data_IF_593690257940
#
_entry.id   IF_593690257940
#
_cell.length_a   1.000
_cell.length_b   1.000
_cell.length_c   1.000
_cell.angle_alpha   90.00
_cell.angle_beta   90.00
_cell.angle_gamma   90.00
#
_symmetry.space_group_name_H-M   'P 1'
#
loop_
_entity.id
_entity.type
_entity.pdbx_description
1 polymer ?
#
# COMPACT_ATOMS: atom_id res chain seq x y z
N UNK A 1 19.39 8.60 9.37
CA UNK A 1 17.90 8.76 8.63
C UNK A 1 17.33 9.80 9.42
N UNK A 2 17.44 11.16 9.65
CA UNK A 2 16.78 12.34 9.73
C UNK A 2 14.97 12.10 9.29
N UNK A 3 14.16 13.04 10.01
CA UNK A 3 12.78 12.42 9.93
C UNK A 3 12.48 14.25 9.96
N UNK A 4 11.79 14.38 8.47
CA UNK A 4 11.43 15.50 8.47
C UNK A 4 9.63 15.46 8.41
N UNK A 5 9.01 16.20 9.36
CA UNK A 5 7.55 16.33 9.84
C UNK A 5 7.12 17.15 10.07
N UNK A 6 5.67 17.56 8.89
CA UNK A 6 5.30 18.76 8.32
C UNK A 6 3.73 18.35 9.05
N UNK A 7 3.19 19.32 9.75
CA UNK A 7 1.84 19.37 9.92
C UNK A 7 1.50 20.53 9.26
N UNK A 8 0.42 19.69 8.13
CA UNK A 8 -0.96 21.20 7.92
C UNK A 8 -1.55 21.21 8.66
N UNK A 9 -3.16 22.19 8.14
CA UNK A 9 -3.96 21.73 9.33
C UNK A 9 -4.92 22.16 7.66
N UNK A 10 -6.45 21.58 7.88
CA UNK A 10 -7.52 21.93 7.06
C UNK A 10 -8.00 23.31 7.42
N UNK A 11 -8.94 23.98 6.61
CA UNK A 11 -9.79 25.13 6.84
C UNK A 11 -10.58 24.90 8.05
N UNK A 12 -10.84 24.02 8.90
CA UNK A 12 -11.18 23.61 9.87
C UNK A 12 -10.15 23.58 10.91
N UNK A 13 -8.93 23.75 10.80
CA UNK A 13 -8.21 23.29 12.32
C UNK A 13 -7.79 22.19 12.26
N UNK A 14 -8.08 20.96 11.93
CA UNK A 14 -7.72 19.86 11.81
C UNK A 14 -6.45 19.65 11.20
N UNK A 15 -5.83 18.72 11.87
CA UNK A 15 -4.24 18.30 11.46
C UNK A 15 -4.46 17.30 10.76
N UNK A 16 -3.38 17.59 9.32
CA UNK A 16 -3.21 16.88 8.85
C UNK A 16 -1.43 16.60 8.97
N UNK A 17 -1.01 15.27 9.39
CA UNK A 17 0.18 14.76 9.41
C UNK A 17 1.21 14.39 8.26
N UNK A 18 2.03 15.02 7.82
CA UNK A 18 2.61 14.38 6.54
C UNK A 18 4.38 13.60 7.52
N UNK A 19 4.52 12.62 6.88
CA UNK A 19 5.72 12.00 7.43
C UNK A 19 6.41 10.96 6.44
N UNK A 20 7.97 11.55 6.53
CA UNK A 20 8.61 11.16 5.38
C UNK A 20 9.67 10.42 6.67
N UNK A 21 10.65 9.87 5.89
CA UNK A 21 12.34 9.34 6.10
C UNK A 21 12.47 10.17 5.39
N UNK A 22 13.93 10.61 5.81
CA UNK A 22 14.87 11.26 4.68
C UNK A 22 16.17 9.99 4.62
N UNK A 23 16.31 9.49 3.10
CA UNK A 23 17.64 8.96 2.75
C UNK A 23 18.57 10.10 2.78
N UNK A 24 20.02 10.11 4.07
CA UNK A 24 20.16 10.92 3.34
C UNK A 24 21.61 9.95 2.46
N UNK A 25 20.98 10.21 0.91
CA UNK A 25 22.19 10.26 0.25
C UNK A 25 23.02 11.75 0.16
N UNK A 26 24.31 11.62 -0.76
CA UNK A 26 24.90 12.62 -0.15
C UNK A 26 24.77 13.88 -0.92
N UNK A 27 25.04 15.09 0.03
CA UNK A 27 24.66 16.57 -0.97
C UNK A 27 24.52 17.00 -2.03
N UNK A 28 24.30 18.03 -2.63
CA UNK A 28 24.17 18.49 -3.93
C UNK A 28 25.31 18.57 -4.53
N UNK A 29 26.07 17.40 -5.11
CA UNK A 29 27.14 17.35 -5.95
C UNK A 29 26.65 17.60 -7.43
N UNK A 30 26.88 18.56 -8.50
CA UNK A 30 26.49 18.55 -9.92
C UNK A 30 26.61 17.20 -10.87
N UNK A 31 24.94 17.50 -11.32
CA UNK A 31 24.77 16.64 -12.68
C UNK A 31 26.12 16.62 -13.52
N UNK A 32 26.55 15.97 -13.75
CA UNK A 32 27.95 16.32 -14.92
C UNK A 32 27.51 15.26 -15.98
N UNK A 33 27.71 15.84 -17.07
CA UNK A 33 27.48 15.20 -18.70
C UNK A 33 28.03 13.95 -18.96
N UNK A 34 27.50 12.90 -19.59
CA UNK A 34 28.02 12.00 -19.87
C UNK A 34 29.51 11.71 -20.98
N UNK A 35 30.58 11.80 -20.06
CA UNK A 35 31.90 11.53 -20.68
C UNK A 35 32.92 10.12 -19.74
N UNK A 36 32.90 10.52 -18.47
CA UNK A 36 34.05 10.42 -18.07
C UNK A 36 34.18 9.21 -16.95
N UNK A 37 33.01 7.89 -17.41
CA UNK A 37 33.08 6.89 -16.64
C UNK A 37 33.29 5.93 -16.74
N UNK A 38 34.35 5.57 -17.16
CA UNK A 38 35.19 4.27 -17.79
C UNK A 38 36.08 3.45 -17.06
N UNK A 39 36.71 4.11 -15.75
CA UNK A 39 38.01 3.16 -14.56
C UNK A 39 37.31 3.63 -13.07
N UNK A 40 36.28 3.01 -12.60
CA UNK A 40 35.72 2.14 -11.57
C UNK A 40 35.82 0.70 -11.55
N UNK A 41 35.92 0.14 -10.94
CA UNK A 41 35.15 -1.66 -10.80
C UNK A 41 33.79 -1.47 -9.93
N UNK A 42 33.49 -2.63 -10.57
CA UNK A 42 31.83 -2.68 -10.25
C UNK A 42 31.75 -2.58 -8.62
N UNK A 43 31.19 -2.62 -7.91
CA UNK A 43 31.08 -2.61 -6.35
C UNK A 43 29.73 -3.63 -6.39
N UNK A 44 29.81 -4.83 -7.06
CA UNK A 44 28.51 -5.83 -6.95
C UNK A 44 27.65 -5.93 -5.93
N UNK A 45 26.33 -5.90 -5.63
CA UNK A 45 26.15 -6.15 -4.67
C UNK A 45 25.87 -7.80 -4.56
N UNK A 46 26.20 -8.40 -3.72
CA UNK A 46 26.16 -9.63 -4.14
C UNK A 46 25.04 -10.77 -3.67
N UNK A 47 24.05 -10.53 -4.90
CA UNK A 47 23.18 -11.65 -5.54
C UNK A 47 22.81 -11.23 -6.49
N UNK A 48 23.87 -11.43 -7.59
CA UNK A 48 23.54 -11.91 -9.08
C UNK A 48 24.66 -12.21 -9.63
N UNK A 49 25.17 -13.55 -9.54
CA UNK A 49 25.86 -14.32 -10.24
C UNK A 49 25.12 -16.29 -9.79
N UNK A 50 24.37 -16.30 -10.56
CA UNK A 50 24.07 -18.25 -10.62
C UNK A 50 23.35 -18.05 -12.38
N UNK A 51 23.98 -18.58 -13.18
CA UNK A 51 23.29 -19.07 -14.60
C UNK A 51 22.97 -20.56 -14.32
N UNK A 52 21.58 -20.67 -14.53
CA UNK A 52 20.71 -21.76 -14.40
C UNK A 52 20.16 -22.14 -15.51
N UNK A 53 19.95 -22.57 -16.92
CA UNK A 53 19.91 -22.68 -18.07
C UNK A 53 19.06 -24.00 -17.60
N UNK A 54 17.57 -23.78 -17.40
CA UNK A 54 16.46 -24.61 -17.44
C UNK A 54 15.29 -23.67 -17.86
N UNK A 55 14.32 -24.43 -18.78
CA UNK A 55 13.06 -24.04 -18.52
C UNK A 55 11.77 -23.61 -17.60
N UNK A 56 11.48 -22.11 -18.17
CA UNK A 56 10.45 -21.46 -17.06
C UNK A 56 9.11 -22.47 -17.06
N UNK A 57 8.84 -22.76 -15.82
CA UNK A 57 7.59 -23.43 -15.29
C UNK A 57 6.38 -22.77 -14.45
N UNK A 58 5.07 -22.94 -14.81
CA UNK A 58 4.00 -22.15 -13.96
C UNK A 58 3.90 -21.83 -12.55
N UNK A 59 4.73 -22.18 -12.13
CA UNK A 59 5.21 -21.77 -10.16
C UNK A 59 5.24 -20.84 -10.15
N UNK A 60 6.19 -20.13 -10.78
CA UNK A 60 7.23 -18.61 -10.55
C UNK A 60 6.15 -17.55 -10.64
N UNK A 61 4.85 -17.32 -11.56
CA UNK A 61 3.73 -16.52 -11.51
C UNK A 61 3.17 -16.56 -10.33
N UNK A 62 2.82 -17.38 -10.05
CA UNK A 62 2.15 -17.50 -8.65
C UNK A 62 2.15 -17.10 -6.94
N UNK A 63 3.67 -16.27 -7.03
CA UNK A 63 4.08 -15.61 -6.23
C UNK A 63 4.13 -14.06 -5.98
N UNK A 64 3.55 -13.09 -6.98
CA UNK A 64 3.55 -12.17 -7.05
C UNK A 64 2.39 -11.11 -7.15
N UNK A 65 1.65 -12.14 -6.64
CA UNK A 65 0.06 -11.76 -6.85
C UNK A 65 -0.37 -11.01 -5.06
N UNK A 66 0.16 -9.55 -5.47
CA UNK A 66 0.91 -8.60 -4.21
C UNK A 66 0.20 -7.26 -4.13
N UNK A 67 -0.41 -6.80 -5.44
CA UNK A 67 -1.08 -5.82 -5.09
C UNK A 67 -2.81 -5.56 -4.48
N UNK A 68 -2.87 -4.25 -4.42
CA UNK A 68 -4.57 -4.00 -3.67
C UNK A 68 -4.70 -4.62 -2.52
N UNK A 69 -5.43 -3.36 -1.28
CA UNK A 69 -6.23 -3.54 -0.60
C UNK A 69 -6.87 -4.02 0.48
N UNK A 70 -6.68 -3.83 2.17
CA UNK A 70 -6.71 -3.57 3.07
C UNK A 70 -7.54 -4.61 4.26
N UNK A 71 -7.41 -4.10 5.32
CA UNK A 71 -7.43 -4.45 7.19
C UNK A 71 -8.60 -4.77 7.09
N UNK A 72 -8.58 -5.13 8.60
CA UNK A 72 -9.32 -6.52 9.26
C UNK A 72 -10.31 -5.51 10.75
N UNK A 73 -10.91 -6.82 11.58
CA UNK A 73 -11.31 -6.26 12.68
C UNK A 73 -12.65 -5.78 13.45
N UNK A 74 -13.88 -6.46 13.33
CA UNK A 74 -14.04 -7.65 14.00
C UNK A 74 -15.84 -8.01 13.43
N UNK A 75 -16.61 -8.62 14.78
CA UNK A 75 -17.06 -8.54 15.96
C UNK A 75 -17.78 -10.07 16.26
N UNK A 76 -18.93 -10.13 17.02
CA UNK A 76 -18.86 -12.20 17.38
C UNK A 76 -20.80 -12.10 17.20
N UNK A 77 -21.43 -13.49 17.33
CA UNK A 77 -22.26 -13.61 18.21
C UNK A 77 -22.10 -15.06 18.76
N UNK A 78 -21.93 -14.97 20.25
CA UNK A 78 -22.33 -15.79 21.58
C UNK A 78 -22.09 -17.56 21.02
N UNK A 79 -20.82 -18.33 21.48
CA UNK A 79 -20.93 -19.47 22.00
C UNK A 79 -20.49 -19.47 23.39
N UNK A 80 -20.85 -20.17 24.04
CA UNK A 80 -20.82 -20.71 25.61
C UNK A 80 -20.23 -21.16 25.23
N UNK A 81 -18.61 -21.23 25.28
CA UNK A 81 -17.97 -22.97 26.10
C UNK A 81 -17.47 -23.13 27.49
N UNK A 82 -18.82 -23.76 28.16
CA UNK A 82 -18.27 -24.82 28.78
C UNK A 82 -17.05 -25.52 28.73
N UNK A 83 -16.02 -25.77 28.88
CA UNK A 83 -15.26 -25.95 29.17
C UNK A 83 -13.59 -25.16 29.29
N UNK A 84 -12.92 -25.40 30.13
CA UNK A 84 -11.18 -25.11 30.22
C UNK A 84 -10.56 -25.65 29.42
N UNK A 85 -10.09 -24.82 28.34
CA UNK A 85 -8.83 -24.96 27.59
C UNK A 85 -7.80 -23.68 27.24
N UNK A 86 -6.92 -23.67 28.11
CA UNK A 86 -5.78 -22.42 28.45
C UNK A 86 -5.11 -23.24 27.38
N UNK A 87 -4.67 -23.67 26.63
CA UNK A 87 -3.93 -24.23 25.46
C UNK A 87 -3.14 -23.08 25.23
N UNK A 88 -2.04 -22.66 25.31
CA UNK A 88 -1.48 -21.62 25.52
C UNK A 88 -0.49 -22.03 24.07
N UNK A 89 -1.03 -21.42 22.38
CA UNK A 89 -0.38 -21.51 21.14
C UNK A 89 0.97 -21.64 21.08
N UNK A 90 1.40 -22.75 20.56
CA UNK A 90 2.98 -23.31 20.65
C UNK A 90 3.57 -22.63 19.67
N UNK A 91 5.03 -22.20 19.71
CA UNK A 91 5.25 -21.50 18.88
C UNK A 91 5.44 -22.49 17.27
N UNK A 92 5.15 -21.61 16.24
CA UNK A 92 5.62 -22.60 15.08
C UNK A 92 6.84 -22.28 14.04
N UNK A 93 7.41 -23.32 13.39
CA UNK A 93 8.08 -23.54 13.09
C UNK A 93 8.66 -23.52 11.78
N UNK A 94 8.98 -22.67 10.92
CA UNK A 94 9.10 -22.31 9.39
C UNK A 94 10.47 -22.54 9.27
N UNK A 95 10.42 -23.55 8.07
CA UNK A 95 11.70 -24.07 7.31
C UNK A 95 11.88 -23.08 6.05
N UNK A 96 13.01 -22.81 5.72
CA UNK A 96 13.32 -22.39 4.25
C UNK A 96 14.10 -23.49 3.41
N UNK A 97 13.74 -23.93 2.66
CA UNK A 97 13.51 -25.77 1.99
C UNK A 97 14.68 -25.22 0.75
N UNK A 98 15.38 -24.68 0.35
CA UNK A 98 16.72 -23.86 -0.21
C UNK A 98 17.56 -24.04 0.90
N UNK A 99 18.20 -23.39 1.50
CA UNK A 99 19.22 -23.11 2.52
C UNK A 99 18.97 -24.42 3.99
N UNK A 100 17.80 -24.98 3.90
CA UNK A 100 17.35 -25.71 5.26
C UNK A 100 17.35 -24.96 6.57
N UNK A 101 17.38 -23.96 6.76
CA UNK A 101 17.62 -22.56 7.61
C UNK A 101 15.85 -22.89 8.40
N UNK A 102 15.91 -23.08 9.77
CA UNK A 102 14.76 -23.43 10.51
C UNK A 102 14.94 -21.82 10.58
N UNK A 103 13.43 -21.33 11.66
CA UNK A 103 12.72 -20.29 12.07
C UNK A 103 11.98 -20.71 12.79
N UNK A 104 11.71 -20.26 14.05
CA UNK A 104 10.17 -20.26 15.09
C UNK A 104 9.77 -18.70 15.29
N UNK A 105 8.69 -18.53 15.10
CA UNK A 105 7.59 -17.69 15.19
C UNK A 105 6.56 -17.86 16.70
N UNK A 106 7.08 -17.01 17.15
CA UNK A 106 6.20 -16.61 18.35
C UNK A 106 5.17 -15.81 18.20
N UNK A 107 5.28 -14.80 17.35
CA UNK A 107 4.31 -13.29 16.59
C UNK A 107 3.11 -14.06 16.68
N UNK A 108 3.14 -14.60 16.27
CA UNK A 108 1.26 -14.79 15.48
C UNK A 108 0.29 -15.17 16.80
N UNK A 109 1.32 -15.42 17.67
CA UNK A 109 0.35 -15.38 18.86
C UNK A 109 -0.32 -14.27 19.65
N UNK A 110 -0.17 -13.24 19.11
CA UNK A 110 -0.69 -12.03 19.50
C UNK A 110 -1.25 -11.25 17.86
N UNK A 111 -2.07 -12.31 17.57
CA UNK A 111 -2.56 -11.61 16.24
C UNK A 111 -3.96 -12.16 16.62
N UNK A 112 -4.53 -11.13 16.77
CA UNK A 112 -6.12 -10.95 16.85
C UNK A 112 -7.30 -11.19 16.25
N UNK A 113 -7.06 -10.75 14.80
CA UNK A 113 -7.92 -11.08 13.73
C UNK A 113 -8.14 -12.04 13.27
N UNK A 114 -8.96 -12.41 13.08
CA UNK A 114 -9.73 -13.88 12.59
C UNK A 114 -8.69 -13.91 11.06
N UNK A 115 -8.20 -14.89 10.70
CA UNK A 115 -7.95 -15.35 9.33
C UNK A 115 -9.34 -16.12 8.51
N UNK A 116 -9.47 -15.89 7.21
CA UNK A 116 -10.78 -16.61 6.43
C UNK A 116 -10.68 -18.11 6.26
N UNK A 117 -9.93 -18.24 6.82
CA UNK A 117 -8.87 -19.97 6.39
C UNK A 117 -10.20 -20.21 7.72
N UNK A 118 -10.15 -21.97 7.59
CA UNK A 118 -10.78 -22.34 8.78
C UNK A 118 -10.29 -23.43 8.83
N UNK A 119 -9.98 -24.95 9.54
CA UNK A 119 -9.47 -25.82 10.00
C UNK A 119 -9.32 -26.89 8.95
N UNK A 120 -10.83 -26.69 7.94
CA UNK A 120 -11.01 -27.46 6.31
C UNK A 120 -10.94 -26.79 5.36
N UNK A 121 -11.13 -25.51 4.91
CA UNK A 121 -10.95 -24.65 4.09
C UNK A 121 -9.59 -23.06 3.93
N UNK A 122 -8.24 -23.42 3.39
CA UNK A 122 -7.81 -22.71 3.08
C UNK A 122 -8.31 -21.87 2.54
N UNK A 123 -8.42 -19.98 2.44
CA UNK A 123 -8.89 -19.34 1.47
C UNK A 123 -7.80 -18.43 0.97
N UNK A 124 -6.21 -18.68 1.75
CA UNK A 124 -4.84 -18.24 1.37
C UNK A 124 -4.55 -17.07 0.18
N UNK A 125 -5.32 -18.18 -1.02
CA UNK A 125 -5.11 -17.54 -2.49
C UNK A 125 -6.23 -16.17 -2.86
N UNK A 126 -7.42 -16.38 -1.91
CA UNK A 126 -8.34 -14.85 -1.99
C UNK A 126 -7.95 -13.73 -2.03
N UNK A 127 -7.94 -12.98 -3.34
CA UNK A 127 -7.30 -11.62 -3.26
C UNK A 127 -8.19 -10.31 -1.80
N UNK A 128 -9.62 -10.81 -1.98
CA UNK A 128 -9.89 -9.59 -1.21
C UNK A 128 -10.55 -11.16 -0.15
N UNK A 129 -10.36 -11.18 0.80
CA UNK A 129 -11.01 -11.68 2.35
C UNK A 129 -12.50 -11.40 2.66
N UNK A 130 -13.24 -11.91 3.20
CA UNK A 130 -14.70 -11.38 3.67
C UNK A 130 -14.50 -10.60 5.23
N UNK A 131 -13.64 -10.84 5.50
CA UNK A 131 -13.39 -9.91 7.05
C UNK A 131 -12.63 -8.63 6.65
N UNK A 132 -13.23 -7.66 5.62
CA UNK A 132 -12.88 -6.31 5.84
C UNK A 132 -14.23 -5.54 6.79
N UNK A 133 -13.42 -4.32 7.31
CA UNK A 133 -14.07 -3.11 7.55
C UNK A 133 -14.71 -2.35 7.47
N UNK A 134 -15.40 -2.26 6.50
CA UNK A 134 -15.82 -1.70 5.26
C UNK A 134 -17.43 -0.79 5.82
N UNK A 135 -17.72 -0.71 7.26
CA UNK A 135 -18.67 0.55 7.70
C UNK A 135 -18.66 1.42 7.58
N UNK A 136 -19.11 2.58 7.66
CA UNK A 136 -19.05 3.66 7.75
C UNK A 136 -18.70 3.97 9.75
N UNK A 137 -19.58 3.11 10.42
CA UNK A 137 -19.79 3.68 11.21
C UNK A 137 -18.67 2.98 12.75
N UNK A 138 -18.70 3.93 13.38
CA UNK A 138 -17.60 4.39 14.70
C UNK A 138 -17.44 2.77 14.91
N UNK A 139 -15.90 2.51 15.88
CA UNK A 139 -15.88 1.65 16.60
C UNK A 139 -16.08 1.98 17.82
N UNK A 140 -17.21 0.51 18.76
CA UNK A 140 -17.32 0.75 19.53
C UNK A 140 -16.59 0.97 20.92
N UNK A 141 -16.99 1.76 22.03
CA UNK A 141 -16.24 2.30 22.86
C UNK A 141 -14.80 1.24 23.48
N UNK A 142 -15.92 0.11 23.87
CA UNK A 142 -14.99 -1.26 24.48
C UNK A 142 -14.23 -1.96 23.14
N UNK A 143 -14.08 -1.57 22.19
CA UNK A 143 -12.94 -2.19 21.02
C UNK A 143 -12.16 -1.22 20.57
N UNK A 144 -12.42 0.36 20.74
CA UNK A 144 -11.72 1.61 20.73
C UNK A 144 -10.68 1.14 22.18
N UNK A 145 -11.36 1.11 23.11
CA UNK A 145 -10.55 0.55 24.84
C UNK A 145 -9.31 -0.35 24.38
N UNK A 146 -9.88 -1.48 24.27
CA UNK A 146 -8.69 -2.61 24.16
C UNK A 146 -7.63 -2.35 22.84
N UNK A 147 -8.02 -1.54 21.87
CA UNK A 147 -7.22 -1.78 20.85
C UNK A 147 -6.05 -0.05 21.08
N UNK A 148 -6.64 0.81 21.75
CA UNK A 148 -5.91 1.76 22.31
C UNK A 148 -4.91 1.19 23.77
N UNK A 149 -5.48 0.62 24.54
CA UNK A 149 -4.18 -0.72 25.78
C UNK A 149 -3.49 -1.19 24.91
N UNK A 150 -3.87 -2.17 23.85
CA UNK A 150 -3.00 -2.93 23.15
C UNK A 150 -2.22 -2.20 22.26
N UNK A 151 -2.48 -1.49 21.73
CA UNK A 151 -1.18 0.20 21.11
C UNK A 151 -0.11 0.66 22.12
N UNK A 152 -0.88 1.28 23.18
CA UNK A 152 0.22 1.92 24.24
C UNK A 152 0.78 0.98 25.13
N UNK A 153 0.52 -0.14 25.12
CA UNK A 153 1.11 -1.25 25.95
C UNK A 153 2.85 -1.67 25.04
N UNK A 154 2.30 -1.62 23.68
CA UNK A 154 3.16 -1.79 22.77
C UNK A 154 4.05 -0.60 22.50
N UNK A 155 3.47 0.80 22.28
CA UNK A 155 4.41 1.43 22.45
C UNK A 155 5.43 2.18 23.15
N UNK A 156 4.86 2.12 24.61
CA UNK A 156 5.40 2.05 25.54
C UNK A 156 6.58 1.55 25.96
N UNK A 157 6.31 -0.03 25.52
CA UNK A 157 7.33 -0.89 25.44
C UNK A 157 8.21 -0.76 24.69
N UNK A 158 7.94 -0.02 23.51
CA UNK A 158 9.23 0.00 22.38
C UNK A 158 10.67 1.05 22.40
N UNK A 159 10.14 2.13 23.71
CA UNK A 159 10.79 3.46 24.13
C UNK A 159 11.41 3.30 25.43
N UNK A 160 10.72 1.54 25.72
CA UNK A 160 11.98 1.35 27.45
C UNK A 160 10.98 1.94 28.55
N UNK A 161 9.60 2.23 28.61
CA UNK A 161 9.00 3.29 29.62
C UNK A 161 7.41 2.70 29.88
N UNK A 162 7.34 1.21 29.14
CA UNK A 162 6.22 0.35 30.05
C UNK A 162 6.27 0.17 31.37
N UNK A 163 4.65 0.35 31.94
CA UNK A 163 4.30 0.78 33.18
C UNK A 163 5.11 1.93 34.30
N UNK A 164 5.48 2.57 33.53
CA UNK A 164 5.69 3.91 33.64
C UNK A 164 4.81 5.14 34.37
N UNK A 165 5.03 5.54 35.46
CA UNK A 165 4.23 6.70 35.58
C UNK A 165 3.51 7.88 34.65
N UNK A 166 4.08 7.77 33.27
CA UNK A 166 3.97 8.51 31.84
C UNK A 166 2.91 7.77 31.20
N UNK A 167 3.18 6.10 31.13
CA UNK A 167 2.50 5.31 30.69
C UNK A 167 0.83 4.99 31.26
N UNK A 168 0.81 4.77 32.39
CA UNK A 168 -0.62 4.71 33.17
C UNK A 168 -1.25 6.23 33.28
N UNK A 169 -0.51 7.30 33.32
CA UNK A 169 -0.48 8.78 33.05
C UNK A 169 -1.67 9.13 31.71
N UNK A 170 -1.02 8.35 30.67
CA UNK A 170 -1.43 8.23 29.33
C UNK A 170 -2.84 7.62 28.64
N UNK A 171 -2.66 6.40 29.28
CA UNK A 171 -4.25 5.67 29.68
C UNK A 171 -4.94 6.04 30.39
N UNK A 172 -5.36 6.84 31.34
CA UNK A 172 -6.29 7.19 32.20
C UNK A 172 -6.79 8.75 31.18
N UNK A 173 -5.54 9.49 30.31
CA UNK A 173 -5.59 10.07 29.95
C UNK A 173 -6.72 10.07 28.47
N UNK A 174 -6.41 8.82 27.79
CA UNK A 174 -7.07 7.90 26.67
C UNK A 174 -8.21 7.59 26.91
N UNK A 175 -8.75 7.01 28.18
CA UNK A 175 -10.05 6.38 28.62
C UNK A 175 -10.69 7.17 28.67
N UNK A 176 -10.38 8.57 29.47
CA UNK A 176 -11.93 9.92 29.63
C UNK A 176 -11.98 10.06 28.44
N UNK A 177 -11.18 10.53 27.29
CA UNK A 177 -11.42 10.90 26.25
C UNK A 177 -11.92 10.12 25.24
N UNK A 178 -11.94 8.05 25.46
CA UNK A 178 -12.89 7.70 24.63
C UNK A 178 -13.92 7.60 25.42
N UNK A 179 -14.46 7.75 26.54
CA UNK A 179 -15.55 7.65 27.36
C UNK A 179 -16.31 8.96 27.00
N UNK A 180 -15.48 9.89 26.85
CA UNK A 180 -16.16 10.98 26.85
C UNK A 180 -16.82 11.37 24.83
N UNK A 181 -16.32 10.91 24.04
CA UNK A 181 -16.46 11.51 22.57
C UNK A 181 -16.09 9.92 21.19
N UNK A 182 -16.31 8.67 22.41
CA UNK A 182 -15.84 7.70 21.54
C UNK A 182 -14.93 7.32 21.27
N UNK A 183 -13.67 8.20 20.58
CA UNK A 183 -12.35 8.28 20.26
C UNK A 183 -11.06 9.03 21.07
N UNK A 184 -10.15 8.90 20.42
CA UNK A 184 -9.00 10.07 21.26
C UNK A 184 -7.87 10.39 20.04
N UNK A 185 -6.97 11.23 20.40
CA UNK A 185 -6.26 11.77 19.40
C UNK A 185 -4.80 11.25 20.10
N UNK A 186 -4.41 10.73 19.33
CA UNK A 186 -2.94 10.12 18.96
C UNK A 186 -1.89 11.35 18.95
N UNK A 187 -0.96 11.51 19.97
CA UNK A 187 0.11 12.18 19.86
C UNK A 187 0.99 11.90 18.64
N UNK A 188 2.02 12.73 18.12
CA UNK A 188 2.73 12.64 17.30
C UNK A 188 3.82 11.46 17.03
N UNK A 189 4.18 11.29 18.13
CA UNK A 189 5.07 10.53 18.46
C UNK A 189 4.51 9.34 18.18
N UNK A 190 3.36 8.81 19.03
CA UNK A 190 2.29 7.24 18.54
C UNK A 190 2.08 7.28 17.45
N UNK A 191 1.73 8.45 16.54
CA UNK A 191 1.13 8.31 15.04
C UNK A 191 2.32 7.76 14.21
N UNK A 192 3.75 8.12 14.53
CA UNK A 192 4.94 8.05 13.69
C UNK A 192 5.43 6.71 14.18
N UNK A 193 5.18 5.95 15.24
CA UNK A 193 5.14 4.43 16.00
C UNK A 193 3.71 3.66 15.00
N UNK A 194 2.80 4.09 15.15
CA UNK A 194 1.65 3.15 14.82
C UNK A 194 1.95 3.34 12.88
N UNK A 195 1.99 4.21 12.19
CA UNK A 195 2.37 4.32 10.72
C UNK A 195 3.31 3.28 10.38
N UNK A 196 5.06 3.11 11.30
CA UNK A 196 5.71 2.51 10.60
C UNK A 196 5.70 1.11 11.41
N UNK A 197 4.48 0.71 11.87
CA UNK A 197 4.04 -0.27 12.23
C UNK A 197 3.26 -1.57 11.91
N UNK A 198 2.36 -0.18 11.20
CA UNK A 198 1.29 -0.79 10.03
C UNK A 198 2.03 -1.06 8.96
N UNK A 199 2.91 -0.64 8.25
CA UNK A 199 4.19 -1.10 7.24
C UNK A 199 4.66 -2.16 7.62
N UNK A 200 5.31 -2.58 8.78
CA UNK A 200 5.71 -3.41 9.44
C UNK A 200 5.10 -4.89 9.22
N UNK A 201 3.63 -4.38 9.57
CA UNK A 201 2.59 -5.99 9.59
C UNK A 201 2.30 -5.87 8.61
N UNK A 202 2.66 -4.96 6.83
CA UNK A 202 1.69 -5.49 5.87
C UNK A 202 2.17 -6.47 5.34
N UNK A 203 1.87 -7.67 5.77
CA UNK A 203 2.29 -9.56 5.04
C UNK A 203 2.46 -9.66 3.84
N UNK A 204 1.59 -8.46 3.01
CA UNK A 204 1.53 -8.17 1.23
C UNK A 204 2.72 -7.92 0.84
N UNK A 205 3.33 -6.73 1.59
CA UNK A 205 4.30 -5.84 1.49
C UNK A 205 5.72 -6.79 1.24
N UNK A 206 6.41 -6.74 0.18
CA UNK A 206 7.88 -7.59 -0.01
C UNK A 206 8.91 -5.93 0.54
N UNK A 207 8.52 -4.58 0.19
CA UNK A 207 9.72 -3.63 0.70
C UNK A 207 9.59 -3.25 1.92
N UNK A 208 9.31 -4.24 2.97
CA UNK A 208 9.23 -3.66 4.52
C UNK A 208 10.26 -3.36 5.13
N UNK A 209 11.45 -3.59 4.43
CA UNK A 209 12.54 -3.32 5.01
C UNK A 209 12.80 -1.55 4.68
N UNK A 210 12.48 -1.04 3.96
CA UNK A 210 12.34 0.39 3.90
C UNK A 210 11.15 0.92 3.90
N UNK A 211 11.52 2.46 4.31
CA UNK A 211 9.92 2.95 4.06
C UNK A 211 10.25 4.38 3.49
N UNK A 212 9.56 5.35 2.42
CA UNK A 212 9.42 6.60 1.71
C UNK A 212 8.23 6.98 2.88
N UNK A 213 7.56 7.74 2.13
CA UNK A 213 6.46 8.90 3.14
C UNK A 213 5.11 8.60 3.20
N UNK A 214 4.41 8.86 4.22
CA UNK A 214 3.12 8.65 4.21
C UNK A 214 2.32 10.02 4.43
N UNK A 215 1.05 10.87 4.36
CA UNK A 215 0.45 11.85 4.68
C UNK A 215 -0.99 11.35 5.16
N UNK A 216 -1.31 11.71 6.12
CA UNK A 216 -2.09 10.99 7.05
C UNK A 216 -3.18 12.04 7.45
N UNK A 217 -4.77 12.23 6.99
CA UNK A 217 -5.37 13.14 7.27
C UNK A 217 -6.28 13.36 8.63
N UNK A 218 -7.27 13.69 9.06
CA UNK A 218 -8.06 13.52 10.23
C UNK A 218 -8.40 12.56 10.44
N UNK A 219 -8.52 11.86 11.25
CA UNK A 219 -9.24 10.47 11.77
C UNK A 219 -11.07 10.41 11.85
N UNK A 220 -11.62 9.21 11.08
CA UNK A 220 -12.71 9.46 11.75
C UNK A 220 -13.87 9.34 12.93
N UNK A 221 -14.68 10.42 13.11
CA UNK A 221 -15.06 10.79 13.49
C UNK A 221 -16.69 9.30 14.31
N UNK A 222 -17.50 10.00 12.95
CA UNK A 222 -19.17 9.91 13.51
C UNK A 222 -19.26 8.67 12.20
N UNK A 223 -18.33 8.45 10.99
CA UNK A 223 -18.80 7.37 9.89
C UNK A 223 -19.33 8.71 8.43
N UNK A 224 -19.46 9.95 9.04
CA UNK A 224 -19.66 10.32 7.95
C UNK A 224 -19.18 11.68 7.60
N UNK A 225 -17.99 12.43 8.17
CA UNK A 225 -17.09 13.25 8.53
C UNK A 225 -15.72 12.70 8.07
N UNK A 226 -15.58 11.61 7.16
CA UNK A 226 -14.36 10.98 6.43
C UNK A 226 -13.62 11.59 5.65
N UNK A 227 -12.63 11.79 5.85
CA UNK A 227 -11.34 11.99 4.34
C UNK A 227 -11.35 10.92 3.60
N UNK A 228 -10.81 11.64 2.00
CA UNK A 228 -11.30 10.51 1.21
C UNK A 228 -10.68 10.72 -0.05
N UNK A 229 -9.19 9.77 -0.54
CA UNK A 229 -8.87 9.75 -1.52
C UNK A 229 -9.02 8.38 -2.30
N UNK A 230 -10.74 9.01 -3.31
CA UNK A 230 -11.20 8.12 -4.34
C UNK A 230 -10.46 7.29 -5.47
N UNK A 231 -9.21 7.71 -5.45
CA UNK A 231 -8.08 7.15 -6.71
C UNK A 231 -7.78 5.90 -5.89
N UNK A 232 -7.17 4.97 -6.74
CA UNK A 232 -6.82 3.64 -5.98
C UNK A 232 -5.16 3.96 -5.78
N UNK A 233 -4.81 4.82 -6.56
CA UNK A 233 -3.22 5.56 -6.51
C UNK A 233 -3.37 6.86 -6.59
N UNK A 234 -2.69 7.90 -6.23
CA UNK A 234 -2.51 9.20 -6.34
C UNK A 234 -2.20 9.72 -8.07
N UNK A 235 -0.80 9.08 -8.44
CA UNK A 235 -1.02 8.49 -10.01
C UNK A 235 -1.44 7.32 -10.73
N UNK A 236 -2.41 7.81 -11.78
CA UNK A 236 -2.91 5.86 -12.33
C UNK A 236 -3.58 7.20 -13.71
N UNK A 237 -3.19 6.13 -14.93
CA UNK A 237 -3.80 6.70 -16.00
C UNK A 237 -5.16 6.36 -16.25
N UNK A 238 -6.17 7.28 -17.27
CA UNK A 238 -7.46 7.47 -17.43
C UNK A 238 -7.64 5.76 -18.65
N UNK A 239 -9.23 5.68 -18.48
CA UNK A 239 -9.47 4.32 -19.21
C UNK A 239 -10.50 4.66 -19.79
N UNK A 240 -10.34 5.43 -21.41
CA UNK A 240 -11.73 5.36 -22.04
C UNK A 240 -11.99 4.72 -22.51
N UNK A 241 -13.23 4.16 -22.29
CA UNK A 241 -14.55 3.73 -23.14
C UNK A 241 -14.66 3.67 -24.77
N UNK A 242 -14.39 3.02 -25.58
CA UNK A 242 -14.82 3.57 -26.96
C UNK A 242 -16.51 2.73 -26.98
N UNK A 243 -16.57 3.06 -28.29
CA UNK A 243 -18.29 3.09 -28.89
C UNK A 243 -18.35 1.64 -29.64
N UNK A 244 -17.11 1.16 -29.81
CA UNK A 244 -16.67 -0.28 -30.17
C UNK A 244 -16.47 -1.41 -29.09
N UNK A 245 -16.88 -0.77 -27.82
CA UNK A 245 -16.28 -1.58 -26.74
C UNK A 245 -14.80 -1.53 -26.44
N UNK A 246 -14.17 -1.50 -26.85
CA UNK A 246 -12.71 -1.18 -26.73
C UNK A 246 -12.23 -0.24 -25.86
N UNK A 247 -10.83 -0.19 -25.04
CA UNK A 247 -10.24 0.96 -24.04
C UNK A 247 -9.01 1.48 -24.70
N UNK A 248 -9.06 2.50 -24.82
CA UNK A 248 -7.74 3.34 -24.95
C UNK A 248 -7.32 3.70 -23.37
N UNK A 249 -5.95 3.27 -23.39
CA UNK A 249 -5.42 3.78 -21.81
C UNK A 249 -5.60 2.47 -20.87
N UNK A 250 -5.98 2.69 -19.79
CA UNK A 250 -5.49 1.60 -18.52
C UNK A 250 -7.66 0.84 -18.49
N UNK A 251 -7.70 -0.71 -18.82
CA UNK A 251 -9.09 -1.00 -18.40
C UNK A 251 -9.44 -1.01 -16.76
N UNK A 252 -8.25 -0.78 -16.01
CA UNK A 252 -8.67 -0.69 -14.59
C UNK A 252 -9.10 0.04 -14.19
N UNK A 253 -9.43 1.51 -15.09
CA UNK A 253 -9.42 2.94 -14.62
C UNK A 253 -11.05 3.16 -15.50
N UNK A 254 -11.36 2.51 -15.52
CA UNK A 254 -12.43 3.16 -16.83
C UNK A 254 -13.55 3.58 -15.53
N UNK A 255 -14.07 2.84 -14.56
CA UNK A 255 -15.00 3.14 -14.20
C UNK A 255 -14.76 4.65 -12.90
N UNK A 256 -13.64 4.78 -12.59
CA UNK A 256 -13.00 6.20 -12.25
C UNK A 256 -13.01 7.24 -13.05
N UNK A 257 -12.81 7.11 -14.47
CA UNK A 257 -12.36 7.86 -15.60
C UNK A 257 -13.57 8.28 -15.86
N UNK A 258 -14.96 7.64 -15.53
CA UNK A 258 -16.49 7.81 -16.14
C UNK A 258 -17.25 8.68 -14.90
N UNK A 259 -16.48 8.67 -13.39
CA UNK A 259 -16.39 9.16 -12.50
C UNK A 259 -16.04 10.85 -12.68
N UNK A 260 -14.72 11.34 -12.68
CA UNK A 260 -13.91 11.82 -13.11
C UNK A 260 -14.60 13.28 -14.16
N UNK A 261 -15.14 12.33 -15.59
CA UNK A 261 -15.82 12.88 -16.37
C UNK A 261 -17.31 13.68 -16.24
N UNK A 262 -17.81 13.12 -15.25
CA UNK A 262 -19.39 13.36 -14.70
C UNK A 262 -19.30 14.70 -14.00
N UNK A 263 -17.89 14.43 -13.15
CA UNK A 263 -17.22 15.62 -12.39
C UNK A 263 -16.89 17.05 -12.71
N UNK A 264 -16.88 17.06 -14.31
CA UNK A 264 -16.72 17.86 -15.49
C UNK A 264 -15.10 17.95 -15.70
N UNK A 265 -14.56 16.79 -15.26
CA UNK A 265 -13.37 16.48 -16.00
C UNK A 265 -13.37 16.50 -17.71
N UNK A 266 -12.47 17.07 -18.34
CA UNK A 266 -12.23 16.77 -19.47
C UNK A 266 -11.30 16.38 -20.44
N UNK A 267 -11.03 14.62 -20.66
CA UNK A 267 -9.99 13.83 -20.69
C UNK A 267 -9.59 15.13 -22.80
N UNK A 268 -8.62 14.18 -22.95
CA UNK A 268 -7.93 15.01 -24.03
C UNK A 268 -8.31 13.41 -25.02
N UNK A 269 -8.11 11.99 -24.05
CA UNK A 269 -8.70 10.72 -24.41
C UNK A 269 -7.03 9.98 -24.50
N UNK A 270 -5.93 10.38 -23.87
CA UNK A 270 -4.44 9.66 -24.22
C UNK A 270 -4.23 8.44 -23.52
N UNK A 271 -3.78 7.70 -24.66
CA UNK A 271 -3.37 6.44 -23.97
C UNK A 271 -2.46 6.33 -22.70
N UNK A 272 -1.79 7.22 -22.16
CA UNK A 272 -0.98 7.70 -21.06
C UNK A 272 -1.44 8.79 -19.90
N UNK A 273 -2.93 9.20 -20.37
CA UNK A 273 -3.28 10.62 -20.17
C UNK A 273 -3.70 10.24 -18.41
N UNK A 274 -3.31 11.36 -17.57
CA UNK A 274 -3.62 10.58 -16.08
C UNK A 274 -4.63 11.44 -14.99
N UNK A 275 -5.03 10.92 -14.52
CA UNK A 275 -6.57 11.16 -13.75
C UNK A 275 -6.06 11.97 -12.60
N UNK A 276 -7.37 12.83 -13.05
CA UNK A 276 -7.03 14.00 -11.59
C UNK A 276 -7.19 13.29 -10.21
N UNK A 277 -7.17 13.79 -8.71
CA UNK A 277 -7.43 13.27 -7.41
C UNK A 277 -9.09 13.85 -7.83
N UNK A 278 -9.74 12.57 -7.17
CA UNK A 278 -11.10 13.15 -7.06
C UNK A 278 -11.11 13.16 -5.57
N UNK A 279 -11.53 13.76 -4.57
CA UNK A 279 -11.13 14.02 -3.17
C UNK A 279 -12.46 14.35 -2.53
N UNK A 280 -12.82 13.84 -1.32
CA UNK A 280 -13.83 14.34 -0.57
C UNK A 280 -13.28 14.92 0.71
N UNK A 281 -13.09 15.91 1.27
CA UNK A 281 -13.04 16.52 2.37
C UNK A 281 -14.15 16.59 3.28
N UNK A 282 -14.11 16.30 4.95
CA UNK A 282 -15.23 16.18 6.14
C UNK A 282 -16.40 15.33 5.65
N UNK A 283 -16.53 14.34 4.87
CA UNK A 283 -17.64 13.93 4.29
C UNK A 283 -18.01 14.34 2.97
N UNK A 284 -17.48 15.76 2.69
CA UNK A 284 -18.61 16.48 1.64
C UNK A 284 -18.37 15.49 0.32
N UNK A 285 -19.17 16.43 -0.44
CA UNK A 285 -19.31 15.91 -2.20
C UNK A 285 -17.96 15.97 -2.98
N UNK A 286 -17.18 14.80 -3.74
CA UNK A 286 -15.99 15.04 -4.25
C UNK A 286 -15.92 15.67 -5.20
N UNK A 287 -14.53 16.63 -4.97
CA UNK A 287 -14.35 17.36 -5.31
C UNK A 287 -13.21 17.06 -6.50
N UNK A 288 -12.73 17.96 -7.85
CA UNK A 288 -11.84 17.47 -8.89
C UNK A 288 -10.48 18.38 -8.81
N UNK A 289 -9.29 17.40 -9.03
CA UNK A 289 -8.21 18.71 -8.74
C UNK A 289 -7.34 17.59 -9.86
N UNK A 290 -6.95 18.32 -10.44
CA UNK A 290 -5.71 17.84 -11.59
C UNK A 290 -4.29 18.49 -11.12
N UNK A 291 -3.33 17.04 -11.52
CA UNK A 291 -2.21 17.14 -11.31
C UNK A 291 -1.48 18.21 -12.16
N UNK A 292 -0.39 19.09 -11.71
CA UNK A 292 0.29 19.46 -12.58
C UNK A 292 1.10 18.63 -13.25
N UNK A 293 1.41 18.58 -14.83
CA UNK A 293 2.25 17.33 -15.16
C UNK A 293 3.47 17.38 -15.13
N UNK A 294 4.20 19.26 -14.41
CA UNK A 294 5.57 19.09 -13.75
C UNK A 294 5.76 18.12 -12.26
N UNK A 295 5.11 18.01 -11.78
CA UNK A 295 5.05 16.68 -10.86
C UNK A 295 4.92 15.54 -11.23
N UNK A 296 4.01 14.99 -12.60
CA UNK A 296 3.94 13.84 -13.01
C UNK A 296 5.70 13.06 -13.78
N UNK A 297 6.40 12.89 -12.81
CA UNK A 297 7.35 12.03 -13.29
C UNK A 297 7.18 11.16 -13.83
N UNK A 298 7.24 11.12 -15.36
CA UNK A 298 7.14 9.69 -16.69
C UNK A 298 8.55 9.47 -17.06
N UNK A 299 8.69 7.69 -16.89
CA UNK A 299 10.00 7.27 -17.32
C UNK A 299 8.96 6.58 -18.47
N UNK A 300 9.99 6.67 -19.96
CA UNK A 300 9.74 6.19 -21.41
C UNK A 300 10.41 5.04 -21.44
N UNK A 301 10.27 3.90 -21.58
CA UNK A 301 9.97 2.59 -21.44
C UNK A 301 10.85 2.13 -22.72
N UNK A 302 12.54 2.51 -23.29
CA UNK A 302 13.11 2.07 -24.09
C UNK A 302 13.76 0.37 -23.94
N UNK A 303 14.28 -0.04 -24.60
CA UNK A 303 14.81 -1.71 -24.99
C UNK A 303 16.31 -1.51 -25.23
N UNK A 304 17.44 -2.17 -24.68
CA UNK A 304 18.72 -1.60 -25.07
C UNK A 304 19.00 -2.37 -26.60
N UNK A 305 18.07 -3.04 -26.74
CA UNK A 305 18.30 -4.31 -28.30
C UNK A 305 17.43 -3.80 -29.16
N UNK A 306 16.25 -4.71 -28.86
CA UNK A 306 15.03 -4.74 -29.39
C UNK A 306 14.49 -3.45 -30.13
N UNK A 307 14.54 -2.13 -31.02
CA UNK A 307 14.13 -0.83 -30.90
C UNK A 307 12.66 -0.76 -31.31
N UNK A 308 12.05 -1.77 -31.37
CA UNK A 308 10.41 -2.38 -31.95
C UNK A 308 9.74 -2.22 -30.17
N UNK A 309 10.77 -1.77 -29.18
CA UNK A 309 10.05 -1.58 -28.18
C UNK A 309 9.50 -0.21 -27.80
N UNK A 310 10.95 0.60 -27.92
CA UNK A 310 10.55 1.96 -28.58
C UNK A 310 9.28 2.51 -29.38
N UNK A 311 9.83 2.09 -29.95
CA UNK A 311 8.61 2.42 -31.10
C UNK A 311 6.78 2.09 -30.67
N UNK A 312 6.90 0.94 -29.21
CA UNK A 312 5.35 1.47 -28.94
C UNK A 312 5.28 2.39 -27.81
N UNK A 313 6.07 3.47 -27.77
CA UNK A 313 6.02 4.61 -27.05
C UNK A 313 5.39 4.49 -25.60
N UNK A 314 6.11 3.26 -24.95
CA UNK A 314 5.62 3.57 -23.77
C UNK A 314 6.01 4.29 -22.88
N UNK A 315 5.17 4.53 -21.79
CA UNK A 315 5.50 4.93 -20.35
C UNK A 315 4.95 5.26 -19.07
N UNK A 316 5.82 4.84 -18.02
CA UNK A 316 4.93 5.26 -16.62
C UNK A 316 5.03 5.88 -15.94
N UNK A 317 4.70 6.29 -15.03
CA UNK A 317 4.87 6.95 -13.94
C UNK A 317 6.03 6.47 -12.53
N UNK A 318 6.65 7.66 -12.33
CA UNK A 318 7.79 7.20 -11.30
C UNK A 318 7.43 6.44 -9.63
N UNK A 319 6.68 7.18 -9.38
CA UNK A 319 6.49 6.76 -7.66
C UNK A 319 4.66 6.12 -7.87
N UNK A 320 4.87 5.19 -7.48
CA UNK A 320 3.85 4.07 -6.86
C UNK A 320 3.38 4.99 -5.27
N UNK A 321 2.49 5.27 -5.36
CA UNK A 321 1.68 5.88 -4.57
C UNK A 321 0.58 5.85 -3.90
N UNK A 322 -0.13 4.71 -3.18
CA UNK A 322 -1.60 3.84 -3.09
C UNK A 322 -2.37 4.81 -2.18
N UNK A 323 -3.72 4.93 -2.36
CA UNK A 323 -4.49 6.19 -1.57
C UNK A 323 -5.65 6.26 -1.05
N UNK A 324 -6.51 4.89 -1.87
CA UNK A 324 -7.61 4.63 -0.96
C UNK A 324 -7.26 3.95 0.27
N UNK A 325 -6.57 3.76 0.44
CA UNK A 325 -5.93 2.65 1.69
C UNK A 325 -6.38 3.32 3.34
N UNK A 326 -6.76 2.79 4.28
CA UNK A 326 -7.43 3.23 5.70
C UNK A 326 -6.29 2.55 6.49
N UNK A 327 -5.59 3.34 7.16
CA UNK A 327 -4.74 3.20 8.21
C UNK A 327 -5.61 3.08 10.05
N UNK A 328 -5.37 1.94 10.08
CA UNK A 328 -5.77 1.74 11.38
C UNK A 328 -4.39 1.64 12.70
N UNK A 329 -5.17 2.14 13.63
CA UNK A 329 -3.48 2.89 14.98
C UNK A 329 -4.60 3.17 16.45
N UNK A 330 -4.06 1.56 16.73
CA UNK A 330 -4.52 1.92 17.96
C UNK A 330 -6.03 2.10 18.42
N UNK A 331 -6.93 1.70 17.54
CA UNK A 331 -8.65 1.90 17.84
C UNK A 331 -8.87 3.08 16.79
N UNK A 332 -8.41 3.92 16.16
CA UNK A 332 -8.38 5.08 16.00
C UNK A 332 -8.38 5.32 14.04
N UNK A 333 -9.35 5.01 13.15
CA UNK A 333 -9.22 5.07 11.92
C UNK A 333 -9.07 5.78 11.27
N UNK A 334 -8.38 6.20 10.01
CA UNK A 334 -7.46 6.90 9.13
C UNK A 334 -8.44 6.78 7.92
N UNK A 335 -8.96 7.27 7.49
CA UNK A 335 -9.96 6.78 6.42
C UNK A 335 -9.47 7.11 4.65
N UNK A 336 -8.34 8.47 4.61
CA UNK A 336 -7.42 8.78 3.83
C UNK A 336 -6.07 8.70 4.51
N UNK A 337 -4.92 8.05 3.96
CA UNK A 337 -3.66 7.83 4.44
C UNK A 337 -3.08 7.31 2.95
N UNK A 338 -2.60 8.30 2.09
CA UNK A 338 -1.67 8.16 1.14
C UNK A 338 -0.02 8.01 1.32
N UNK A 339 -0.03 6.66 0.81
CA UNK A 339 1.80 6.31 1.05
C UNK A 339 2.40 6.03 -0.22
N UNK A 340 3.18 6.09 -0.11
CA UNK A 340 4.51 5.64 -1.39
C UNK A 340 5.77 4.76 -0.88
N UNK A 341 6.05 4.68 -2.01
CA UNK A 341 7.31 3.36 -1.54
C UNK A 341 8.12 3.49 -3.71
N UNK A 342 8.48 2.65 -3.85
CA UNK A 342 9.67 2.76 -5.57
C UNK A 342 8.78 1.90 -5.80
N UNK A 343 8.95 1.45 -7.14
CA UNK A 343 8.43 0.32 -8.06
C UNK A 343 9.24 -0.60 -7.91
N UNK A 344 9.14 -2.31 -8.00
CA UNK A 344 9.26 -3.76 -7.95
C UNK A 344 8.76 -3.53 -9.74
N UNK A 345 9.95 -3.92 -10.28
CA UNK A 345 10.06 -3.61 -11.92
C UNK A 345 8.61 -4.39 -12.50
N UNK A 346 8.92 -5.66 -12.09
CA UNK A 346 7.75 -6.73 -12.35
C UNK A 346 6.04 -6.44 -12.07
N UNK A 347 5.80 -5.37 -11.60
CA UNK A 347 4.22 -4.52 -10.83
C UNK A 347 4.50 -3.47 -12.51
N UNK A 348 5.27 -2.88 -12.67
CA UNK A 348 5.01 -2.29 -13.91
C UNK A 348 5.45 -3.47 -15.72
N UNK A 349 6.64 -4.07 -15.43
CA UNK A 349 6.56 -4.85 -16.85
C UNK A 349 5.67 -6.11 -16.96
N UNK A 350 5.07 -6.91 -15.75
CA UNK A 350 4.11 -7.76 -15.83
C UNK A 350 2.98 -7.34 -15.35
N UNK A 351 2.33 -6.59 -14.39
CA UNK A 351 1.08 -6.55 -13.82
C UNK A 351 0.02 -5.61 -14.73
N UNK A 352 1.28 -4.21 -15.02
CA UNK A 352 0.30 -3.48 -15.83
C UNK A 352 0.61 -3.20 -17.36
N UNK A 353 1.70 -3.74 -17.82
CA UNK A 353 1.88 -4.09 -19.49
C UNK A 353 0.87 -5.03 -19.40
N UNK A 354 1.16 -6.40 -18.79
CA UNK A 354 1.07 -7.56 -19.42
C UNK A 354 -0.19 -8.52 -18.84
N UNK A 355 -0.85 -7.86 -17.71
CA UNK A 355 -2.49 -8.60 -17.43
C UNK A 355 -3.16 -8.51 -18.65
N UNK A 356 -3.85 -9.38 -19.30
CA UNK A 356 -5.03 -9.59 -20.66
C UNK A 356 -6.17 -8.19 -19.81
N UNK A 357 -6.30 -7.78 -18.71
CA UNK A 357 -7.13 -6.79 -18.29
C UNK A 357 -6.79 -5.67 -17.77
N UNK A 358 -5.17 -5.57 -18.23
CA UNK A 358 -4.53 -4.37 -18.38
C UNK A 358 -4.18 -3.42 -19.75
N UNK A 359 -2.89 -3.14 -19.88
CA UNK A 359 -2.55 -2.97 -21.08
C UNK A 359 -2.07 -4.10 -22.42
N UNK A 360 -2.30 -5.44 -21.70
CA UNK A 360 -2.41 -6.36 -22.53
C UNK A 360 -1.48 -6.65 -23.46
N UNK A 361 -0.14 -5.96 -23.20
CA UNK A 361 0.97 -5.98 -24.53
C UNK A 361 1.68 -7.43 -24.58
N UNK A 362 1.26 -8.71 -23.74
CA UNK A 362 1.94 -9.78 -24.14
C UNK A 362 1.39 -10.52 -25.18
N UNK A 363 -0.17 -10.17 -25.91
CA UNK A 363 -0.44 -10.68 -26.81
C UNK A 363 -0.30 -10.07 -28.04
N UNK A 364 0.44 -8.62 -27.81
CA UNK A 364 0.65 -7.65 -29.34
C UNK A 364 2.18 -8.42 -29.42
N UNK A 365 2.92 -8.45 -28.82
CA UNK A 365 4.01 -8.45 -28.96
C UNK A 365 4.68 -10.10 -29.75
N UNK A 366 3.49 -10.84 -29.70
CA UNK A 366 3.18 -12.16 -30.54
C UNK A 366 3.03 -11.94 -32.09
N UNK A 367 1.93 -10.98 -31.97
CA UNK A 367 1.40 -10.68 -33.58
C UNK A 367 2.40 -10.04 -34.38
N UNK A 368 2.97 -8.95 -33.65
CA UNK A 368 3.94 -8.33 -34.29
C UNK A 368 5.30 -8.65 -34.32
N UNK A 369 5.67 -10.61 -34.50
CA UNK A 369 6.32 -10.90 -34.65
C UNK A 369 6.10 -12.37 -35.23
N UNK A 370 5.00 -12.11 -35.86
CA UNK A 370 4.78 -13.10 -36.92
C UNK A 370 5.41 -14.18 -38.21
N UNK A 371 6.74 -13.49 -38.06
CA UNK A 371 7.48 -14.44 -38.13
C UNK A 371 7.95 -15.99 -37.94
N UNK A 372 7.29 -16.61 -38.73
CA UNK A 372 7.04 -18.27 -37.95
C UNK A 372 8.10 -18.96 -37.19
N UNK A 373 8.15 -18.71 -35.83
CA UNK A 373 9.01 -19.61 -34.85
C UNK A 373 8.66 -20.99 -35.38
N UNK A 374 8.62 -21.68 -35.98
CA UNK A 374 8.05 -23.60 -36.36
C UNK A 374 9.11 -24.05 -35.49
N UNK A 375 8.84 -24.55 -33.95
CA UNK A 375 9.07 -25.33 -33.28
C UNK A 375 9.45 -26.60 -33.77
N UNK A 376 10.50 -27.21 -34.15
CA UNK A 376 10.85 -28.63 -34.88
C UNK A 376 11.69 -29.37 -33.68
#
# INVERSE_FOLDING_TARGET
MTHRHKILSDPGGRKITRLASVCETAGPGSFTTSSDLQQLPPVLCPFHQQRLRRPWTDKAAKMCCANSFHLWRWADTRRKSSDGDKSAKRPLIVRNVETGKMLVDSLHKIARNPLPCTSTICQGSLMCGPVRRNGRDPRPKEEVLQHAREFLDQFYTSIKRFHSKAHEKRWSEVERQVQARGTYDLTETELVFGAKLAWRNSARCIGRIQWSAITIFPPRTDGQHDYKVWNSQLIQFAGHKQPDGSVIGDPASVELTEICKKLGWKPEGGRFEALPLVLSANGEDPEIFEIPEDLIMRVKITHPVYKTIDEMQLEWYAVPAVSSMMLDVGGVEFTACPFNGWYMVTEIAVRDFCDAHRYNLAEVSTLSHAAPFYIG
#
